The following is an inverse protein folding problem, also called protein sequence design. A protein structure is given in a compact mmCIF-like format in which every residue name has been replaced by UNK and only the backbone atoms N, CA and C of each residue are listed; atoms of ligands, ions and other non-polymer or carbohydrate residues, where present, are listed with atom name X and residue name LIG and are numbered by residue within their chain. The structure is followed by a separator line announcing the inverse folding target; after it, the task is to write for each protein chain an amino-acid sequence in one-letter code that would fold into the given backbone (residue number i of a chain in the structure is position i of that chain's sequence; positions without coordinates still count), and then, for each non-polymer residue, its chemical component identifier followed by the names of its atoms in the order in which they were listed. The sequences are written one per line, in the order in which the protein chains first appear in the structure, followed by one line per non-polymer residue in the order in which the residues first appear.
data_IF_376119357232
#
_entry.id   IF_376119357232
#
_cell.length_a   1.000
_cell.length_b   1.000
_cell.length_c   1.000
_cell.angle_alpha   90.00
_cell.angle_beta   90.00
_cell.angle_gamma   90.00
#
_symmetry.space_group_name_H-M   'P 1'
#
loop_
_entity.id
_entity.type
_entity.pdbx_description
1 polymer ?
#
# COMPACT_ATOMS: atom_id res chain seq x y z
N UNK A 1 -13.26 23.89 -0.41
CA UNK A 1 -12.43 23.28 -1.31
C UNK A 1 -11.51 23.18 -0.81
N UNK A 2 -11.03 22.48 0.74
CA UNK A 2 -9.68 22.70 1.50
C UNK A 2 -8.66 20.86 0.77
N UNK A 3 -8.48 21.16 -0.30
CA UNK A 3 -7.70 20.29 -1.25
C UNK A 3 -6.14 21.52 -1.01
N UNK A 4 -4.66 20.43 -0.45
CA UNK A 4 -4.76 19.41 -0.52
C UNK A 4 -5.02 18.45 0.56
N UNK A 5 -5.24 16.77 0.34
CA UNK A 5 -5.09 16.37 1.67
C UNK A 5 -3.44 15.73 1.82
N UNK A 6 -3.42 15.85 3.38
CA UNK A 6 -1.86 15.72 3.45
C UNK A 6 -1.68 14.42 5.13
N UNK A 7 -1.17 13.42 4.50
CA UNK A 7 -1.23 12.53 5.27
C UNK A 7 0.12 11.96 6.23
N UNK A 8 0.67 11.79 7.39
CA UNK A 8 1.62 11.45 7.80
C UNK A 8 1.98 9.93 8.56
N UNK A 9 3.06 8.91 8.45
CA UNK A 9 2.53 7.72 8.25
C UNK A 9 4.17 7.51 8.94
N UNK A 10 4.50 6.91 9.85
CA UNK A 10 5.40 6.16 10.41
C UNK A 10 6.20 5.28 9.34
N UNK A 11 7.03 5.11 9.10
CA UNK A 11 7.76 4.46 8.00
C UNK A 11 7.73 3.07 8.54
N UNK A 12 7.54 2.24 9.91
CA UNK A 12 7.87 1.43 10.59
C UNK A 12 6.45 0.54 10.44
N UNK A 13 5.18 1.37 10.46
CA UNK A 13 3.92 0.62 10.48
C UNK A 13 3.38 0.67 8.88
N UNK A 14 3.97 1.59 7.67
CA UNK A 14 4.00 1.67 6.22
C UNK A 14 5.33 2.05 5.44
N UNK A 15 5.70 0.77 5.53
CA UNK A 15 7.02 0.65 4.20
C UNK A 15 6.98 1.21 3.00
N UNK A 16 7.56 1.92 2.63
CA UNK A 16 7.80 2.44 1.28
C UNK A 16 7.06 1.88 -0.04
N UNK A 17 7.48 0.59 -0.02
CA UNK A 17 6.93 -0.54 -1.02
C UNK A 17 5.27 -0.43 -0.87
N UNK A 18 4.77 -0.47 0.31
CA UNK A 18 3.16 -0.72 0.81
C UNK A 18 2.57 0.45 0.48
N UNK A 19 3.18 2.08 0.95
CA UNK A 19 2.68 3.30 0.39
C UNK A 19 2.78 3.38 -1.21
N UNK A 20 3.89 2.64 -1.63
CA UNK A 20 3.99 3.20 -3.38
C UNK A 20 2.83 2.04 -4.29
N UNK A 21 2.52 1.01 -3.91
CA UNK A 21 1.21 0.06 -3.94
C UNK A 21 -0.38 1.02 -3.45
N UNK A 22 -0.08 1.48 -2.55
CA UNK A 22 -1.49 2.47 -2.54
C UNK A 22 -1.88 3.23 -3.31
N UNK A 23 -0.54 4.17 -3.57
CA UNK A 23 -0.28 5.48 -4.36
C UNK A 23 -0.92 4.86 -5.99
N UNK A 24 -0.25 3.68 -6.50
CA UNK A 24 -0.64 3.46 -7.83
C UNK A 24 -2.07 2.66 -7.64
N UNK A 25 -2.16 2.53 -7.00
CA UNK A 25 -3.80 1.56 -6.84
C UNK A 25 -4.89 2.88 -6.97
N UNK A 26 -4.46 4.23 -6.82
CA UNK A 26 -5.50 5.16 -6.29
C UNK A 26 -4.91 6.48 -7.47
N UNK A 27 -4.26 6.34 -8.55
CA UNK A 27 -3.74 7.32 -9.66
C UNK A 27 -4.60 7.34 -10.42
N UNK A 28 -6.02 6.59 -10.58
CA UNK A 28 -6.76 6.40 -11.19
C UNK A 28 -7.84 7.96 -10.63
N UNK A 29 -8.03 8.14 -9.09
CA UNK A 29 -8.80 8.91 -8.23
C UNK A 29 -7.85 9.94 -8.02
N UNK A 30 -6.77 9.75 -7.45
CA UNK A 30 -6.11 10.65 -6.79
C UNK A 30 -4.73 10.75 -7.49
N UNK A 31 -3.86 12.13 -7.68
CA UNK A 31 -2.67 11.78 -7.23
C UNK A 31 -1.89 12.30 -6.09
N UNK A 32 -0.86 11.25 -5.73
CA UNK A 32 -0.15 11.43 -4.91
C UNK A 32 1.52 11.65 -4.92
N UNK A 33 1.69 12.97 -4.20
CA UNK A 33 3.43 13.20 -3.45
C UNK A 33 3.73 12.53 -2.51
N UNK A 34 4.79 11.71 -2.45
CA UNK A 34 5.30 10.99 -1.39
C UNK A 34 6.94 11.39 -1.30
N UNK A 35 6.73 12.32 0.20
CA UNK A 35 7.81 12.59 0.55
C UNK A 35 8.33 11.67 1.55
N UNK A 36 9.65 11.33 1.26
CA UNK A 36 10.54 10.35 2.55
C UNK A 36 11.09 11.57 3.30
N UNK A 37 11.13 10.78 4.47
CA UNK A 37 12.01 11.70 5.64
C UNK A 37 12.21 10.60 6.79
N UNK A 38 13.66 10.53 7.66
CA UNK A 38 14.35 9.65 8.07
C UNK A 38 13.16 8.31 8.58
N UNK A 39 12.64 8.47 9.51
CA UNK A 39 11.40 7.94 10.22
C UNK A 39 9.52 8.06 9.75
N UNK A 40 9.47 8.90 8.74
CA UNK A 40 8.03 9.42 7.98
C UNK A 40 8.19 9.26 6.64
N UNK A 41 7.14 9.12 5.98
CA UNK A 41 6.21 9.03 4.94
C UNK A 41 5.43 10.28 4.96
N UNK A 42 5.73 10.98 4.34
CA UNK A 42 4.71 12.19 4.23
C UNK A 42 3.99 12.32 2.45
N UNK A 43 3.00 11.98 2.83
CA UNK A 43 1.98 11.93 1.67
C UNK A 43 1.00 13.07 1.14
N UNK A 44 0.98 13.92 0.08
CA UNK A 44 0.15 14.91 -0.67
C UNK A 44 -0.75 14.82 -1.34
N UNK A 45 -1.80 14.62 -1.81
CA UNK A 45 -2.86 13.94 -2.71
C UNK A 45 -3.40 15.27 -2.96
N UNK A 46 -3.74 14.93 -4.22
CA UNK A 46 -4.80 15.86 -4.87
C UNK A 46 -5.63 14.99 -5.97
N UNK A 47 -7.17 15.86 -6.20
CA UNK A 47 -7.62 14.97 -7.30
C UNK A 47 -6.94 14.96 -8.69
N UNK A 48 -7.11 13.76 -9.33
CA UNK A 48 -6.84 13.05 -10.52
C UNK A 48 -7.21 14.02 -11.60
N UNK A 49 -8.41 14.59 -11.48
CA UNK A 49 -9.04 15.17 -12.62
C UNK A 49 -9.69 15.88 -12.01
N UNK A 50 -9.69 17.59 -12.30
CA UNK A 50 -10.66 18.70 -12.07
C UNK A 50 -12.18 18.74 -11.85
N UNK A 51 -12.90 17.69 -12.29
CA UNK A 51 -14.45 17.16 -11.85
C UNK A 51 -14.60 16.04 -10.73
N UNK A 52 -14.03 15.29 -10.45
CA UNK A 52 -13.85 14.65 -9.15
C UNK A 52 -14.63 15.32 -8.33
N UNK A 53 -15.93 14.86 -7.95
CA UNK A 53 -16.74 15.37 -6.89
C UNK A 53 -16.59 14.67 -5.57
N UNK A 54 -15.03 14.14 -5.57
CA UNK A 54 -14.88 13.45 -4.00
C UNK A 54 -14.30 14.77 -3.33
N UNK A 55 -14.98 14.48 -1.82
CA UNK A 55 -14.81 15.43 -1.15
C UNK A 55 -13.38 14.91 -0.07
N UNK A 56 -12.58 15.87 0.37
CA UNK A 56 -10.64 16.19 1.15
C UNK A 56 -11.10 14.80 1.87
N UNK A 57 -12.58 14.39 2.78
CA UNK A 57 -11.95 13.40 3.81
C UNK A 57 -13.14 12.44 3.21
N UNK A 58 -13.37 11.86 2.37
CA UNK A 58 -13.64 11.22 1.57
C UNK A 58 -12.07 10.34 0.75
N UNK A 59 -11.73 11.26 0.18
CA UNK A 59 -10.25 11.09 0.14
C UNK A 59 -9.09 10.88 0.50
N UNK A 60 -9.16 11.26 1.82
CA UNK A 60 -8.48 10.81 3.10
C UNK A 60 -9.00 9.26 3.44
N UNK A 61 -10.28 9.23 3.63
CA UNK A 61 -10.58 7.72 3.70
C UNK A 61 -10.18 6.71 3.28
N UNK A 62 -10.60 7.23 1.60
CA UNK A 62 -10.29 6.43 0.92
C UNK A 62 -8.56 5.82 0.99
N UNK A 63 -7.34 7.07 1.00
CA UNK A 63 -6.35 6.78 1.41
C UNK A 63 -5.70 5.73 2.22
N UNK A 64 -6.47 6.08 3.27
CA UNK A 64 -5.91 5.11 3.99
C UNK A 64 -6.73 3.85 4.33
N UNK A 65 -7.98 3.20 3.50
CA UNK A 65 -7.87 2.03 3.52
C UNK A 65 -7.63 1.22 2.65
N UNK A 66 -6.51 1.85 1.87
CA UNK A 66 -6.01 1.50 0.97
C UNK A 66 -4.48 1.01 1.38
N UNK A 67 -3.60 2.08 2.16
CA UNK A 67 -3.01 1.86 2.91
C UNK A 67 -2.68 0.62 3.81
N UNK A 68 -4.19 0.46 4.23
CA UNK A 68 -4.63 -0.65 5.38
C UNK A 68 -4.72 -1.54 5.25
N UNK A 69 -4.86 -1.66 3.55
CA UNK A 69 -5.27 -3.17 2.85
C UNK A 69 -3.79 -3.76 2.91
N UNK A 70 -2.73 -2.87 1.75
CA UNK A 70 -1.52 -3.08 1.60
C UNK A 70 -0.45 -3.74 2.56
N UNK A 71 -0.66 -3.08 3.84
CA UNK A 71 -0.26 -3.21 5.11
C UNK A 71 -0.44 -4.36 5.07
N UNK A 72 -1.69 -4.60 5.55
CA UNK A 72 -2.03 -5.75 6.07
C UNK A 72 -1.79 -7.10 5.08
N UNK A 73 -2.29 -6.80 3.72
CA UNK A 73 -1.66 -8.12 3.26
C UNK A 73 0.17 -8.41 2.75
N UNK A 74 0.71 -7.32 2.78
CA UNK A 74 1.69 -7.43 3.17
C UNK A 74 2.59 -8.05 4.63
N UNK A 75 1.62 -7.83 5.70
CA UNK A 75 2.40 -8.32 6.78
C UNK A 75 1.85 -9.45 6.64
N UNK A 76 0.19 -10.55 6.59
CA UNK A 76 0.24 -11.87 6.20
C UNK A 76 1.18 -12.35 5.14
N UNK A 77 1.68 -11.71 4.09
CA UNK A 77 2.84 -12.43 2.90
C UNK A 77 4.24 -12.40 3.76
N UNK A 78 4.37 -11.77 4.67
CA UNK A 78 5.88 -12.12 5.49
C UNK A 78 5.62 -13.10 6.73
N UNK A 79 4.68 -13.20 7.32
CA UNK A 79 4.18 -14.01 8.25
C UNK A 79 3.62 -15.57 7.63
N UNK A 80 3.27 -15.50 6.17
CA UNK A 80 3.02 -16.82 5.64
C UNK A 80 4.24 -17.47 4.92
N UNK A 81 4.98 -16.91 4.68
CA UNK A 81 6.23 -17.10 3.50
C UNK A 81 6.85 -18.34 3.58
N UNK A 82 7.16 -18.37 5.16
CA UNK A 82 8.34 -19.62 5.39
C UNK A 82 7.16 -21.05 4.91
N UNK A 83 5.64 -20.86 5.84
CA UNK A 83 4.68 -21.74 5.18
C UNK A 83 4.43 -21.93 3.54
N UNK A 84 4.55 -20.90 3.01
CA UNK A 84 4.41 -20.86 1.33
C UNK A 84 5.58 -21.84 0.87
N UNK A 85 7.03 -21.39 1.36
CA UNK A 85 7.87 -22.73 0.94
C UNK A 85 7.77 -23.70 1.21
N UNK A 86 7.61 -24.10 2.48
CA UNK A 86 7.47 -25.77 2.75
C UNK A 86 6.57 -26.43 2.27
N UNK A 87 5.03 -25.92 1.43
CA UNK A 87 4.05 -26.15 1.06
C UNK A 87 4.49 -26.42 -0.66
N UNK A 88 5.23 -25.75 -1.18
CA UNK A 88 6.01 -25.56 -2.49
C UNK A 88 6.66 -26.63 -2.36
N UNK A 89 8.16 -26.81 -1.26
CA UNK A 89 8.85 -27.69 -1.22
C UNK A 89 8.56 -29.40 -1.25
N UNK A 90 7.37 -29.48 -0.86
CA UNK A 90 6.14 -30.39 -0.26
C UNK A 90 5.79 -30.73 -1.75
N UNK A 91 5.08 -29.96 -2.45
CA UNK A 91 4.38 -30.30 -3.73
C UNK A 91 5.61 -30.93 -5.16
N UNK A 92 6.49 -30.00 -5.14
CA UNK A 92 8.29 -30.46 -5.58
C UNK A 92 8.30 -31.93 -5.46
N UNK A 93 8.69 -32.35 -4.37
CA UNK A 93 8.72 -33.20 -3.80
C UNK A 93 8.18 -34.74 -4.18
N UNK A 94 6.48 -34.65 -4.00
CA UNK A 94 5.92 -34.93 -4.11
C UNK A 94 5.32 -34.94 -6.19
N UNK A 95 5.96 -34.28 -6.82
CA UNK A 95 5.84 -34.59 -8.01
C UNK A 95 7.40 -35.34 -8.58
N UNK A 96 7.93 -35.75 -7.96
CA UNK A 96 9.44 -36.36 -7.93
C UNK A 96 10.84 -35.29 -8.72
N UNK A 97 10.38 -33.86 -8.31
CA UNK A 97 11.18 -33.28 -8.81
C UNK A 97 12.07 -33.07 -7.37
N UNK A 98 13.07 -33.83 -7.20
CA UNK A 98 14.18 -33.34 -6.24
C UNK A 98 14.55 -32.21 -6.28
N UNK A 99 14.87 -30.99 -5.55
CA UNK A 99 15.85 -29.97 -5.49
C UNK A 99 17.13 -30.68 -5.08
#
# INVERSE_FOLDING_TARGET
MTWPVTLKLDSAAYPLSVVQRAAYSLADTVTIQVGIEANQISLTAHPAEARLTLSPEQAHSLILQHLNDFALRDHINRETVGLREVLARAALAGCGISQ
#
